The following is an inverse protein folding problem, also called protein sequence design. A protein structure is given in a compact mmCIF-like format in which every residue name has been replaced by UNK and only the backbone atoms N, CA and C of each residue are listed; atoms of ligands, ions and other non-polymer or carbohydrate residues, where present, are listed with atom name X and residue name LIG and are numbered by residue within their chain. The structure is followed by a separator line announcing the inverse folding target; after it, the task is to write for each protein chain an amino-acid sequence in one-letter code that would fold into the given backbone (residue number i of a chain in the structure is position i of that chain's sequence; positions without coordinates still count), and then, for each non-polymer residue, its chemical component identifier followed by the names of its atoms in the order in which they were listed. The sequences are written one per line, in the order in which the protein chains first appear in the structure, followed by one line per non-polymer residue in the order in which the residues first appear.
data_IF_558795439457
#
_entry.id   IF_558795439457
#
_cell.length_a   1.000
_cell.length_b   1.000
_cell.length_c   1.000
_cell.angle_alpha   90.00
_cell.angle_beta   90.00
_cell.angle_gamma   90.00
#
_symmetry.space_group_name_H-M   'P 1'
#
loop_
_entity.id
_entity.type
_entity.pdbx_description
1 polymer ?
#
# COMPACT_ATOMS: atom_id res chain seq x y z
N UNK A 1 20.20 -30.44 -19.56
CA UNK A 1 19.01 -29.86 -19.60
C UNK A 1 17.77 -30.47 -18.25
N UNK A 2 18.33 -30.52 -18.01
CA UNK A 2 17.22 -31.25 -16.82
C UNK A 2 17.15 -30.64 -15.30
N UNK A 3 17.55 -29.63 -15.14
CA UNK A 3 17.25 -28.50 -14.10
C UNK A 3 16.53 -27.73 -13.97
N UNK A 4 15.53 -27.40 -14.99
CA UNK A 4 14.76 -26.51 -15.18
C UNK A 4 13.15 -27.20 -14.94
N UNK A 5 12.73 -28.25 -14.73
CA UNK A 5 11.39 -29.04 -14.84
C UNK A 5 10.88 -29.29 -13.47
N UNK A 6 12.17 -29.74 -12.37
CA UNK A 6 11.94 -29.81 -10.87
C UNK A 6 11.93 -28.72 -9.91
N UNK A 7 12.41 -27.51 -10.45
CA UNK A 7 12.18 -26.10 -10.01
C UNK A 7 11.00 -25.16 -10.24
N UNK A 8 10.27 -25.45 -11.13
CA UNK A 8 9.22 -24.74 -11.92
C UNK A 8 8.07 -25.61 -11.55
N UNK A 9 8.35 -27.27 -10.94
CA UNK A 9 7.14 -28.06 -10.20
C UNK A 9 7.32 -27.70 -8.88
N UNK A 10 8.84 -27.60 -7.88
CA UNK A 10 8.49 -27.25 -6.73
C UNK A 10 7.55 -25.81 -6.58
N UNK A 11 8.19 -24.70 -7.34
CA UNK A 11 7.35 -23.30 -7.17
C UNK A 11 5.74 -23.70 -7.12
N UNK A 12 5.31 -24.33 -8.56
CA UNK A 12 4.04 -24.32 -8.57
C UNK A 12 3.29 -25.41 -7.45
N UNK A 13 4.16 -26.30 -6.65
CA UNK A 13 3.13 -26.94 -5.21
C UNK A 13 3.48 -25.92 -4.16
N UNK A 14 3.95 -25.07 -4.22
CA UNK A 14 4.14 -24.13 -3.09
C UNK A 14 3.10 -22.87 -2.97
N UNK A 15 3.24 -22.58 -4.26
CA UNK A 15 1.95 -21.54 -4.90
C UNK A 15 0.59 -22.19 -4.69
N UNK A 16 0.69 -23.68 -4.76
CA UNK A 16 -1.05 -24.02 -4.91
C UNK A 16 -1.64 -23.95 -3.30
N UNK A 17 -0.59 -24.44 -2.56
CA UNK A 17 -0.56 -24.13 -1.04
C UNK A 17 -1.09 -22.77 -0.66
N UNK A 18 -0.23 -21.73 -1.09
CA UNK A 18 -0.83 -20.33 -0.91
C UNK A 18 -1.79 -19.90 -1.05
N UNK A 19 -1.84 -20.73 -2.14
CA UNK A 19 -3.54 -19.96 -3.38
C UNK A 19 -4.49 -20.55 -2.50
N UNK A 20 -4.52 -21.81 -1.96
CA UNK A 20 -5.38 -22.58 -1.04
C UNK A 20 -5.98 -21.96 0.14
N UNK A 21 -4.69 -21.87 0.71
CA UNK A 21 -5.09 -21.15 1.94
C UNK A 21 -5.23 -19.61 2.37
N UNK A 22 -5.05 -18.79 1.17
CA UNK A 22 -5.72 -17.44 0.65
C UNK A 22 -7.15 -17.97 0.69
N UNK A 23 -7.43 -18.80 -0.15
CA UNK A 23 -9.08 -19.24 -0.62
C UNK A 23 -10.07 -19.75 0.68
N UNK A 24 -9.10 -20.60 1.37
CA UNK A 24 -9.84 -21.16 2.80
C UNK A 24 -9.90 -19.86 3.97
N UNK A 25 -9.14 -18.78 3.77
CA UNK A 25 -9.29 -17.68 4.36
C UNK A 25 -10.17 -16.78 3.95
N UNK A 26 -10.21 -16.50 2.72
CA UNK A 26 -11.09 -15.52 1.96
C UNK A 26 -12.66 -16.47 1.95
N UNK A 27 -12.56 -17.37 2.20
CA UNK A 27 -14.20 -17.87 2.17
C UNK A 27 -14.85 -17.95 3.68
N UNK A 28 -14.05 -18.29 4.42
CA UNK A 28 -13.93 -18.54 5.86
C UNK A 28 -14.48 -17.46 6.50
N UNK A 29 -13.46 -15.92 6.24
CA UNK A 29 -13.97 -14.56 6.26
C UNK A 29 -15.36 -13.91 5.70
N UNK A 30 -15.78 -14.47 5.26
CA UNK A 30 -17.00 -13.88 3.84
C UNK A 30 -17.86 -14.40 4.91
N UNK A 31 -17.93 -15.41 5.58
CA UNK A 31 -19.22 -16.16 6.32
C UNK A 31 -18.90 -15.90 7.50
N UNK A 32 -17.79 -15.68 8.70
CA UNK A 32 -17.57 -15.62 10.04
C UNK A 32 -18.22 -13.97 10.21
N UNK A 33 -18.68 -14.19 11.22
CA UNK A 33 -19.38 -12.94 11.44
C UNK A 33 -18.51 -12.22 12.57
N UNK A 34 -18.38 -10.79 12.64
CA UNK A 34 -17.12 -10.06 13.28
C UNK A 34 -16.58 -10.38 14.53
N UNK A 35 -17.50 -10.87 15.04
CA UNK A 35 -16.85 -11.57 16.29
C UNK A 35 -15.80 -13.13 16.19
N UNK A 36 -16.12 -13.51 15.50
CA UNK A 36 -15.58 -14.89 15.10
C UNK A 36 -14.39 -14.67 14.11
N UNK A 37 -14.40 -13.29 13.56
CA UNK A 37 -13.36 -12.92 12.73
C UNK A 37 -12.39 -12.20 13.64
N UNK A 38 -12.32 -11.75 14.48
CA UNK A 38 -11.79 -11.30 15.63
C UNK A 38 -10.54 -12.59 16.45
N UNK A 39 -11.65 -13.72 16.47
CA UNK A 39 -11.48 -15.14 17.30
C UNK A 39 -9.93 -15.77 16.00
N UNK A 40 -10.52 -15.18 14.83
CA UNK A 40 -9.48 -15.85 13.54
C UNK A 40 -8.24 -15.08 13.66
N UNK A 41 -8.56 -13.95 14.06
CA UNK A 41 -7.50 -13.11 13.78
C UNK A 41 -6.30 -13.33 15.16
N UNK A 42 -6.72 -13.30 16.11
CA UNK A 42 -6.18 -13.98 17.39
C UNK A 42 -5.28 -15.19 17.47
N UNK A 43 -5.90 -16.34 16.62
CA UNK A 43 -5.34 -17.12 15.97
C UNK A 43 -4.39 -17.30 15.01
N UNK A 44 -4.76 -16.59 13.99
CA UNK A 44 -3.82 -16.49 12.77
C UNK A 44 -2.84 -15.51 13.21
N UNK A 45 -2.58 -14.67 13.64
CA UNK A 45 -1.37 -13.57 13.78
C UNK A 45 -0.72 -13.63 14.34
N UNK A 46 -0.31 -15.12 15.53
CA UNK A 46 0.84 -15.30 16.27
C UNK A 46 1.62 -16.36 15.19
N UNK A 47 0.79 -16.90 14.61
CA UNK A 47 1.29 -18.06 13.28
C UNK A 47 2.25 -17.03 12.14
N UNK A 48 1.32 -16.00 11.91
CA UNK A 48 1.89 -15.03 10.74
C UNK A 48 3.45 -14.71 11.42
N UNK A 49 3.41 -14.40 12.71
CA UNK A 49 4.24 -13.58 13.38
C UNK A 49 5.59 -14.54 13.74
N UNK A 50 5.64 -15.82 13.28
CA UNK A 50 6.66 -17.13 13.34
C UNK A 50 6.86 -17.08 12.06
N UNK A 51 6.17 -17.06 10.94
CA UNK A 51 6.64 -17.43 9.42
C UNK A 51 7.43 -16.19 9.05
N UNK A 52 6.62 -14.54 9.29
CA UNK A 52 7.58 -13.89 9.34
C UNK A 52 8.22 -13.17 10.31
N UNK A 53 9.24 -14.12 11.30
CA UNK A 53 10.06 -13.78 12.00
C UNK A 53 11.58 -13.22 11.73
N UNK A 54 11.57 -13.12 10.58
CA UNK A 54 12.95 -12.91 9.72
C UNK A 54 12.94 -11.26 9.41
N UNK A 55 11.44 -10.44 9.72
CA UNK A 55 11.32 -9.29 9.33
C UNK A 55 11.22 -8.40 10.31
N UNK A 56 11.09 -9.10 11.38
CA UNK A 56 10.58 -8.51 13.09
C UNK A 56 11.85 -7.18 13.56
N UNK A 57 13.14 -7.44 12.40
CA UNK A 57 14.64 -6.96 13.42
C UNK A 57 13.99 -5.66 12.05
N UNK A 58 13.74 -5.26 11.38
CA UNK A 58 13.30 -4.57 10.41
C UNK A 58 11.75 -3.67 10.67
N UNK A 59 10.83 -4.44 10.55
CA UNK A 59 9.53 -3.65 11.51
C UNK A 59 10.11 -2.73 12.63
N UNK A 60 10.73 -3.59 13.63
CA UNK A 60 11.65 -2.87 14.99
C UNK A 60 12.64 -1.75 14.61
N UNK A 61 13.36 -1.51 13.35
CA UNK A 61 14.02 -0.24 13.09
C UNK A 61 13.03 0.57 12.68
N UNK A 62 12.14 0.41 11.29
CA UNK A 62 10.61 1.07 11.20
C UNK A 62 10.95 2.05 11.95
N UNK A 63 9.72 1.09 13.28
CA UNK A 63 9.52 1.67 14.69
C UNK A 63 10.10 2.58 15.16
N UNK A 64 10.89 2.41 15.65
CA UNK A 64 12.45 3.43 16.04
C UNK A 64 12.61 4.67 15.17
N UNK A 65 12.79 4.25 13.87
CA UNK A 65 12.77 5.34 12.67
C UNK A 65 11.69 6.69 13.13
N UNK A 66 10.15 6.00 13.19
CA UNK A 66 8.98 6.95 13.41
C UNK A 66 9.33 7.40 14.63
N UNK A 67 9.65 6.96 15.26
CA UNK A 67 9.12 6.63 17.08
C UNK A 67 10.59 6.52 17.94
N UNK A 68 11.78 7.51 17.69
CA UNK A 68 12.88 7.18 18.41
C UNK A 68 13.39 6.75 19.70
N UNK A 69 12.25 7.22 20.27
CA UNK A 69 12.13 7.10 21.96
C UNK A 69 11.51 5.15 22.15
N UNK A 70 11.37 4.28 21.26
CA UNK A 70 10.79 2.97 21.25
C UNK A 70 11.90 2.20 21.50
N UNK A 71 11.67 2.00 22.86
CA UNK A 71 12.48 0.95 23.65
C UNK A 71 12.02 -0.73 24.45
N UNK A 72 12.89 -1.35 24.69
CA UNK A 72 12.23 -2.56 24.98
C UNK A 72 10.79 -3.49 24.81
N UNK A 73 9.98 -3.41 25.92
CA UNK A 73 8.64 -3.81 26.14
C UNK A 73 7.73 -2.91 24.91
N UNK A 74 7.96 -1.95 25.12
CA UNK A 74 7.58 -0.99 24.38
C UNK A 74 7.59 -0.77 22.79
N UNK A 75 8.57 -1.55 22.57
CA UNK A 75 9.12 -1.59 20.90
C UNK A 75 8.46 -3.38 20.69
N UNK A 76 8.53 -3.87 21.52
CA UNK A 76 8.11 -5.08 20.97
C UNK A 76 6.19 -5.43 20.90
N UNK A 77 5.92 -4.20 21.92
CA UNK A 77 4.49 -3.81 21.95
C UNK A 77 3.85 -3.35 20.65
N UNK A 78 4.76 -2.09 20.10
CA UNK A 78 4.32 -1.71 18.69
C UNK A 78 4.59 -2.74 17.78
N UNK A 79 6.10 -3.65 17.43
CA UNK A 79 6.25 -4.68 16.71
C UNK A 79 5.25 -5.57 16.56
N UNK A 80 4.55 -5.91 17.65
CA UNK A 80 3.18 -6.87 17.61
C UNK A 80 1.99 -6.36 17.00
N UNK A 81 1.84 -5.12 17.62
CA UNK A 81 0.73 -4.47 16.56
C UNK A 81 0.80 -4.37 15.20
N UNK A 82 2.22 -4.10 14.78
CA UNK A 82 2.01 -3.77 13.14
C UNK A 82 2.14 -5.70 12.59
N UNK A 83 1.93 -6.69 13.00
CA UNK A 83 2.02 -7.60 12.56
C UNK A 83 0.39 -7.77 12.69
N UNK A 84 -0.05 -7.37 13.69
CA UNK A 84 -1.91 -7.53 13.54
C UNK A 84 -2.52 -6.58 12.89
N UNK A 85 -1.50 -5.56 12.49
CA UNK A 85 -2.18 -4.16 11.35
C UNK A 85 -2.19 -5.43 10.38
N UNK A 86 -1.16 -5.90 9.75
CA UNK A 86 -1.16 -6.31 8.48
C UNK A 86 -1.99 -7.89 8.34
N UNK A 87 -1.98 -8.59 9.22
CA UNK A 87 -3.00 -9.18 9.62
C UNK A 87 -3.90 -8.81 8.90
N UNK A 88 -4.53 -7.83 9.91
CA UNK A 88 -6.43 -7.49 9.65
C UNK A 88 -6.60 -6.89 8.26
N UNK A 89 -5.26 -6.02 7.91
CA UNK A 89 -5.45 -5.79 6.17
C UNK A 89 -5.90 -7.18 5.16
N UNK A 90 -5.06 -8.06 5.24
CA UNK A 90 -5.55 -9.07 4.48
C UNK A 90 -7.01 -9.96 4.63
N UNK A 91 -7.42 -10.11 6.28
CA UNK A 91 -8.71 -10.46 6.55
C UNK A 91 -9.55 -9.68 5.89
N UNK A 92 -9.54 -7.83 6.02
CA UNK A 92 -10.51 -6.95 5.64
C UNK A 92 -10.25 -6.59 4.03
N UNK A 93 -9.30 -6.92 3.44
CA UNK A 93 -9.36 -7.20 2.16
C UNK A 93 -10.42 -8.19 0.98
N UNK A 94 -9.82 -9.60 1.82
CA UNK A 94 -10.67 -10.68 1.30
C UNK A 94 -12.13 -10.78 1.42
N UNK A 95 -12.91 -9.51 2.29
CA UNK A 95 -14.19 -9.59 2.78
C UNK A 95 -14.55 -8.14 1.70
N UNK A 96 -14.45 -7.69 1.22
CA UNK A 96 -13.99 -6.10 0.44
C UNK A 96 -15.48 -6.74 -0.81
N UNK A 97 -14.85 -7.95 -1.46
CA UNK A 97 -16.02 -7.85 -2.45
C UNK A 97 -17.65 -8.62 -2.04
N UNK A 98 -17.77 -8.54 -0.82
CA UNK A 98 -18.95 -9.27 -0.49
C UNK A 98 -19.69 -8.15 0.12
N UNK A 99 -19.28 -6.93 0.83
CA UNK A 99 -19.51 -5.45 1.32
C UNK A 99 -20.59 -4.84 0.27
N UNK A 100 -21.14 -4.47 0.61
CA UNK A 100 -22.35 -3.72 -0.09
C UNK A 100 -22.15 -2.03 -0.08
N UNK A 101 -22.17 -1.40 -0.87
CA UNK A 101 -21.89 0.03 -1.23
C UNK A 101 -22.26 0.66 0.62
N UNK A 102 -23.58 0.78 1.08
CA UNK A 102 -24.14 0.46 2.17
C UNK A 102 -23.31 0.45 3.30
N UNK A 103 -22.47 -0.63 3.29
CA UNK A 103 -21.54 -1.30 4.56
C UNK A 103 -20.14 -0.49 4.50
N UNK A 104 -19.95 -0.41 3.31
CA UNK A 104 -18.68 0.54 3.25
C UNK A 104 -18.64 2.02 3.50
N UNK A 105 -19.52 2.90 3.02
CA UNK A 105 -20.15 4.11 3.34
C UNK A 105 -20.32 4.61 5.10
N UNK A 106 -20.72 3.15 5.35
CA UNK A 106 -21.38 3.69 6.75
C UNK A 106 -20.08 3.21 7.82
N UNK A 107 -18.72 2.34 7.16
CA UNK A 107 -17.78 2.26 8.26
C UNK A 107 -16.26 2.76 7.70
N UNK A 108 -16.58 3.85 7.24
CA UNK A 108 -15.46 4.81 6.33
C UNK A 108 -15.65 6.20 6.88
N UNK A 109 -14.58 6.83 7.59
CA UNK A 109 -14.98 8.49 7.62
C UNK A 109 -13.57 8.82 6.84
N UNK A 110 -13.86 9.80 5.87
CA UNK A 110 -13.09 10.79 4.94
C UNK A 110 -12.75 12.08 5.01
N UNK A 111 -11.93 12.20 5.02
CA UNK A 111 -11.29 14.07 5.77
C UNK A 111 -10.57 14.20 4.43
N UNK A 112 -10.97 15.25 3.83
CA UNK A 112 -10.34 15.93 2.56
C UNK A 112 -10.72 15.42 0.96
N UNK A 113 -11.58 14.96 1.08
CA UNK A 113 -12.38 14.32 -0.01
C UNK A 113 -12.22 15.45 -1.46
N UNK A 114 -12.97 16.71 -0.59
CA UNK A 114 -12.88 18.14 -1.43
C UNK A 114 -11.56 17.92 -2.47
N UNK A 115 -10.66 17.63 -1.52
CA UNK A 115 -9.12 17.95 -2.64
C UNK A 115 -9.44 16.82 -4.00
N UNK A 116 -9.73 15.85 -4.03
CA UNK A 116 -9.42 15.00 -5.41
C UNK A 116 -10.87 15.66 -5.85
N UNK A 117 -12.08 15.90 -5.67
CA UNK A 117 -13.26 16.62 -6.38
C UNK A 117 -12.40 17.69 -6.92
N UNK A 118 -11.92 18.95 -6.29
CA UNK A 118 -11.49 19.54 -6.39
C UNK A 118 -10.56 19.38 -7.91
N UNK A 119 -9.57 18.84 -7.60
CA UNK A 119 -8.17 17.96 -8.52
C UNK A 119 -9.04 17.40 -10.00
N UNK A 120 -10.43 16.97 -9.62
CA UNK A 120 -10.85 16.34 -10.78
C UNK A 120 -11.75 17.19 -11.69
N UNK A 121 -12.14 18.25 -10.83
CA UNK A 121 -12.50 19.60 -11.95
C UNK A 121 -11.59 20.23 -12.77
N UNK A 122 -10.34 20.36 -12.47
CA UNK A 122 -9.33 21.09 -13.34
C UNK A 122 -8.68 19.72 -14.79
N UNK A 123 -9.54 19.01 -14.79
CA UNK A 123 -9.38 17.95 -16.07
C UNK A 123 -8.12 17.18 -16.34
N UNK A 124 -7.28 17.09 -15.40
CA UNK A 124 -6.19 16.75 -15.63
C UNK A 124 -5.75 15.09 -14.81
N UNK A 125 -6.85 14.77 -14.28
CA UNK A 125 -6.80 13.25 -13.58
C UNK A 125 -6.22 13.89 -12.27
N UNK A 126 -6.35 12.90 -11.47
CA UNK A 126 -5.12 12.60 -9.76
C UNK A 126 -4.61 11.45 -9.92
N UNK A 127 -3.55 11.83 -9.03
CA UNK A 127 -3.11 10.77 -8.57
C UNK A 127 -2.24 10.35 -7.27
N UNK A 128 -3.53 9.51 -6.46
CA UNK A 128 -3.43 9.53 -5.15
C UNK A 128 -1.84 8.72 -4.44
N UNK A 129 -1.32 9.15 -4.15
CA UNK A 129 0.33 8.63 -3.58
C UNK A 129 0.01 8.02 -1.88
N UNK A 130 0.55 6.80 -2.13
CA UNK A 130 0.16 6.58 -0.82
C UNK A 130 1.05 5.71 -0.25
N UNK A 131 1.72 5.65 1.12
CA UNK A 131 2.22 4.77 1.66
C UNK A 131 1.75 3.47 2.03
N UNK A 132 2.30 2.36 2.17
CA UNK A 132 1.64 0.85 2.41
C UNK A 132 1.04 0.63 3.99
N UNK A 133 0.60 1.88 4.11
CA UNK A 133 -0.48 1.82 5.87
C UNK A 133 -2.20 1.92 5.58
N UNK A 134 -1.56 0.96 6.49
CA UNK A 134 -3.38 0.51 7.09
C UNK A 134 -3.92 -0.40 5.60
N UNK A 135 -5.71 -0.05 5.94
CA UNK A 135 -6.45 -0.49 4.80
C UNK A 135 -6.91 0.21 3.61
N UNK A 136 -6.00 0.47 2.88
CA UNK A 136 -5.79 1.27 1.76
C UNK A 136 -6.96 0.77 0.42
N UNK A 137 -7.29 -0.33 0.75
CA UNK A 137 -8.28 -1.18 -0.21
C UNK A 137 -9.47 -0.39 0.12
N UNK A 138 -9.78 0.31 1.20
CA UNK A 138 -11.29 0.07 1.37
C UNK A 138 -11.46 1.83 0.93
N UNK A 139 -10.63 3.01 0.80
CA UNK A 139 -10.77 3.81 0.12
C UNK A 139 -10.62 3.92 -1.28
N UNK A 140 -10.14 2.72 -1.82
CA UNK A 140 -10.12 2.67 -3.33
C UNK A 140 -11.63 2.06 -3.66
N UNK A 141 -12.18 0.99 -2.96
CA UNK A 141 -13.54 0.65 -2.79
C UNK A 141 -14.75 1.67 -2.59
N UNK A 142 -14.19 2.68 -1.70
CA UNK A 142 -15.42 3.75 -1.70
C UNK A 142 -15.50 4.95 -2.44
N UNK A 143 -14.04 5.03 -3.22
CA UNK A 143 -14.05 5.87 -4.08
C UNK A 143 -14.88 5.68 -5.34
N UNK A 144 -14.36 4.06 -5.80
CA UNK A 144 -15.38 3.46 -6.83
C UNK A 144 -17.03 3.52 -6.53
N UNK A 145 -17.28 3.66 -5.28
CA UNK A 145 -18.73 4.01 -4.89
C UNK A 145 -19.61 5.06 -4.90
N UNK A 146 -18.03 6.65 -5.01
CA UNK A 146 -18.62 7.63 -5.40
C UNK A 146 -18.14 7.92 -6.87
N UNK A 147 -18.01 7.08 -7.55
CA UNK A 147 -18.45 6.96 -9.25
C UNK A 147 -16.68 7.08 -9.54
N UNK A 148 -16.23 7.21 -8.98
CA UNK A 148 -15.25 7.43 -9.92
C UNK A 148 -14.63 6.54 -10.35
N UNK A 149 -13.57 6.85 -11.53
CA UNK A 149 -12.81 5.60 -11.96
C UNK A 149 -11.72 5.63 -11.41
N UNK A 150 -10.93 4.20 -10.56
CA UNK A 150 -9.86 4.52 -10.01
C UNK A 150 -8.78 2.79 -10.70
N UNK A 151 -8.06 3.49 -10.98
CA UNK A 151 -6.62 2.69 -12.07
C UNK A 151 -5.56 2.19 -10.71
N UNK A 152 -5.32 0.87 -10.27
CA UNK A 152 -4.19 0.98 -9.34
C UNK A 152 -2.94 0.62 -9.86
N UNK A 153 -2.06 0.78 -9.69
CA UNK A 153 -0.42 -0.03 -10.40
C UNK A 153 -0.09 -0.81 -9.46
N UNK A 154 0.03 -2.18 -10.03
CA UNK A 154 0.24 -3.53 -8.84
C UNK A 154 1.54 -3.98 -9.19
N UNK A 155 2.65 -3.85 -8.26
CA UNK A 155 3.71 -4.84 -8.64
C UNK A 155 3.63 -6.24 -9.39
N UNK A 156 3.93 -6.73 -10.09
CA UNK A 156 4.02 -8.19 -10.43
C UNK A 156 4.97 -9.15 -9.34
N UNK A 157 4.06 -10.24 -8.47
CA UNK A 157 4.75 -10.97 -7.73
C UNK A 157 5.75 -12.00 -8.27
N UNK A 158 6.46 -12.39 -7.66
CA UNK A 158 6.80 -13.75 -8.08
C UNK A 158 6.40 -14.96 -8.61
N UNK A 159 5.41 -15.13 -7.68
CA UNK A 159 4.14 -16.06 -8.24
C UNK A 159 3.00 -15.12 -8.95
N UNK A 160 2.81 -15.86 -10.46
CA UNK A 160 1.67 -15.62 -11.59
C UNK A 160 0.44 -15.93 -11.39
N UNK A 161 0.29 -16.84 -10.10
CA UNK A 161 -0.97 -17.45 -9.92
C UNK A 161 -1.81 -16.42 -8.82
N UNK A 162 -0.64 -16.12 -7.81
CA UNK A 162 -0.77 -15.66 -6.76
C UNK A 162 -1.31 -14.20 -6.88
N UNK A 163 -0.48 -13.53 -8.13
CA UNK A 163 -0.67 -12.11 -8.94
C UNK A 163 -1.74 -11.69 -9.34
N UNK A 164 -2.03 -13.04 -10.44
CA UNK A 164 -3.62 -13.12 -10.76
C UNK A 164 -4.85 -13.53 -9.96
N UNK A 165 -4.59 -13.95 -8.81
CA UNK A 165 -5.46 -14.36 -7.77
C UNK A 165 -5.70 -12.41 -7.52
N UNK A 166 -4.89 -11.68 -6.68
CA UNK A 166 -4.71 -10.60 -6.30
C UNK A 166 -5.43 -9.43 -7.10
N UNK A 167 -5.20 -9.51 -8.61
CA UNK A 167 -5.78 -8.69 -9.49
C UNK A 167 -7.17 -9.31 -9.77
N UNK A 168 -7.56 -10.18 -9.72
CA UNK A 168 -8.80 -10.79 -9.89
C UNK A 168 -9.53 -10.19 -8.88
N UNK A 169 -9.79 -10.18 -7.64
CA UNK A 169 -9.58 -9.97 -6.43
C UNK A 169 -10.34 -8.40 -6.52
N UNK A 170 -8.82 -7.02 -6.92
CA UNK A 170 -9.54 -6.15 -7.58
C UNK A 170 -10.25 -5.55 -8.31
N UNK A 171 -10.04 -6.56 -9.86
CA UNK A 171 -11.31 -6.45 -10.40
C UNK A 171 -12.59 -6.69 -9.88
N UNK A 172 -12.95 -7.76 -9.13
CA UNK A 172 -13.99 -7.84 -8.57
C UNK A 172 -14.77 -6.76 -7.62
N UNK A 173 -13.99 -5.53 -7.16
CA UNK A 173 -14.74 -4.62 -6.68
C UNK A 173 -14.25 -3.31 -7.60
N UNK A 174 -14.32 -3.76 -8.63
CA UNK A 174 -14.23 -2.47 -9.70
C UNK A 174 -12.99 -2.06 -9.88
N UNK A 175 -11.73 -1.92 -9.02
CA UNK A 175 -10.32 -1.80 -9.59
C UNK A 175 -9.62 -1.96 -11.21
N UNK A 176 -9.32 -0.83 -11.64
CA UNK A 176 -8.61 -1.24 -12.68
C UNK A 176 -6.96 -1.72 -12.60
N UNK A 177 -6.81 -2.48 -12.62
CA UNK A 177 -5.52 -2.54 -12.18
C UNK A 177 -4.04 -2.70 -13.60
N UNK A 178 -3.41 -2.08 -13.34
CA UNK A 178 -2.38 -1.28 -14.48
C UNK A 178 -1.00 -2.51 -13.42
N UNK A 179 -0.83 -3.32 -14.05
CA UNK A 179 0.80 -4.49 -13.97
C UNK A 179 1.77 -3.55 -14.03
N UNK A 180 2.96 -3.43 -13.13
CA UNK A 180 4.01 -2.77 -13.25
C UNK A 180 4.84 -3.81 -13.96
N UNK A 181 4.92 -2.85 -15.27
CA UNK A 181 5.77 -3.39 -16.42
C UNK A 181 5.78 -2.07 -17.29
N UNK A 182 6.91 -2.61 -18.99
CA UNK A 182 7.29 -2.07 -19.66
C UNK A 182 5.58 -0.71 -20.11
N UNK A 183 4.63 -1.35 -20.09
CA UNK A 183 3.77 -0.89 -20.45
C UNK A 183 2.63 0.12 -19.44
N UNK A 184 3.27 0.05 -18.14
CA UNK A 184 2.48 0.41 -16.92
C UNK A 184 2.36 2.08 -16.94
N UNK A 185 4.00 2.85 -17.65
CA UNK A 185 4.03 4.06 -18.12
C UNK A 185 2.66 5.02 -18.96
N UNK A 186 2.37 4.54 -19.76
CA UNK A 186 1.83 4.57 -20.86
C UNK A 186 0.56 4.88 -20.50
N UNK A 187 -0.03 3.21 -19.50
CA UNK A 187 -1.44 3.37 -19.23
C UNK A 187 -1.69 4.15 -18.07
N UNK A 188 -0.81 4.87 -17.14
CA UNK A 188 -1.03 5.50 -16.44
C UNK A 188 -1.36 6.89 -17.22
N UNK A 189 -0.44 7.48 -17.84
CA UNK A 189 -0.54 8.82 -18.88
C UNK A 189 -2.08 8.57 -19.32
N UNK A 190 -2.72 7.60 -19.90
CA UNK A 190 -3.85 7.48 -20.71
C UNK A 190 -4.88 8.07 -19.27
N UNK A 191 -4.97 6.95 -18.07
CA UNK A 191 -5.57 7.21 -17.30
C UNK A 191 -5.75 8.62 -16.60
N UNK A 192 -4.77 9.09 -16.71
CA UNK A 192 -4.73 10.84 -15.76
C UNK A 192 -5.12 11.36 -17.18
N UNK A 193 -4.78 11.36 -18.74
CA UNK A 193 -5.74 11.58 -19.78
C UNK A 193 -7.08 12.14 -19.83
N UNK A 194 -7.42 10.64 -19.56
CA UNK A 194 -9.01 10.77 -19.47
C UNK A 194 -9.77 11.22 -18.07
N UNK A 195 -8.67 12.15 -17.04
CA UNK A 195 -9.11 12.48 -15.91
C UNK A 195 -10.26 11.37 -14.73
N UNK A 196 -8.85 10.51 -14.80
CA UNK A 196 -9.31 9.52 -13.81
C UNK A 196 -8.62 9.27 -12.66
N UNK A 197 -8.49 8.64 -11.63
CA UNK A 197 -7.73 8.51 -10.67
C UNK A 197 -6.69 7.43 -10.39
N UNK A 198 -5.41 7.60 -10.18
CA UNK A 198 -4.42 6.84 -10.54
C UNK A 198 -3.77 6.71 -8.86
N UNK A 199 -3.86 5.59 -8.59
CA UNK A 199 -2.97 5.01 -6.87
C UNK A 199 -2.01 4.57 -6.88
N UNK A 200 -1.08 5.13 -6.80
CA UNK A 200 0.33 4.51 -6.42
C UNK A 200 1.06 4.47 -5.19
N UNK A 201 1.49 3.49 -4.81
CA UNK A 201 1.90 2.98 -3.32
C UNK A 201 3.50 3.17 -3.58
N UNK A 202 3.64 3.93 -2.43
CA UNK A 202 5.41 5.05 -3.15
C UNK A 202 6.09 5.07 -1.63
N UNK A 203 6.14 4.73 -0.87
CA UNK A 203 6.50 4.50 0.47
C UNK A 203 8.12 3.55 0.12
N UNK A 204 8.37 2.88 -0.48
CA UNK A 204 9.67 1.54 -1.04
C UNK A 204 10.05 1.83 -2.73
N UNK A 205 10.84 1.75 -2.49
CA UNK A 205 11.67 1.11 -3.93
C UNK A 205 12.16 0.17 -4.14
N UNK A 206 11.59 -0.73 -5.06
CA UNK A 206 11.63 -2.38 -5.05
C UNK A 206 12.88 -2.12 -6.18
N UNK A 207 13.08 -2.00 -7.06
CA UNK A 207 13.70 -1.78 -8.12
C UNK A 207 15.37 -0.75 -7.81
N UNK A 208 15.48 -0.09 -7.09
CA UNK A 208 16.66 0.46 -6.64
C UNK A 208 16.86 1.47 -7.70
N UNK A 209 15.99 1.91 -8.57
CA UNK A 209 16.65 3.00 -9.62
C UNK A 209 15.59 4.39 -9.22
N UNK A 210 14.68 4.31 -8.19
CA UNK A 210 14.04 5.55 -7.63
C UNK A 210 14.86 6.88 -7.44
N UNK A 211 14.03 8.00 -6.80
CA UNK A 211 14.41 9.44 -6.67
C UNK A 211 15.58 9.17 -4.93
N UNK A 212 16.65 9.78 -4.71
CA UNK A 212 17.31 10.12 -3.45
C UNK A 212 16.11 10.72 -2.76
N UNK A 213 15.76 10.26 -1.49
CA UNK A 213 14.66 11.46 -0.69
C UNK A 213 15.54 11.18 0.97
N UNK A 214 15.35 12.18 1.60
CA UNK A 214 15.30 11.82 3.42
C UNK A 214 14.17 11.60 3.75
N UNK A 215 14.12 10.12 4.58
CA UNK A 215 12.84 9.82 4.87
C UNK A 215 13.06 9.19 6.63
N UNK A 216 12.40 9.71 7.32
CA UNK A 216 12.56 9.62 8.75
C UNK A 216 14.04 9.50 8.96
N UNK A 217 14.60 10.87 8.74
CA UNK A 217 15.98 11.62 8.79
C UNK A 217 17.44 10.48 8.38
N UNK A 218 17.02 9.58 7.42
CA UNK A 218 18.19 8.92 6.81
C UNK A 218 17.37 8.64 5.35
N UNK A 219 18.69 9.14 4.50
CA UNK A 219 18.89 8.50 2.87
C UNK A 219 17.99 7.33 2.49
N UNK A 220 17.24 7.47 1.90
CA UNK A 220 16.54 5.67 0.88
C UNK A 220 16.28 6.51 -0.11
N UNK A 221 15.82 5.78 -1.15
CA UNK A 221 14.94 5.44 -2.42
C UNK A 221 13.53 5.48 -2.43
N UNK A 222 12.71 6.28 -3.44
CA UNK A 222 11.70 5.98 -3.21
C UNK A 222 11.13 6.43 -4.92
N UNK A 223 9.90 5.72 -5.14
CA UNK A 223 9.62 5.53 -6.54
C UNK A 223 9.50 6.82 -7.48
N UNK A 224 10.05 6.96 -8.71
CA UNK A 224 9.80 7.71 -9.01
C UNK A 224 8.91 8.34 -9.88
N UNK A 225 7.82 7.31 -9.72
CA UNK A 225 6.43 7.50 -10.78
C UNK A 225 5.56 8.41 -10.40
N UNK A 226 5.51 8.97 -9.30
CA UNK A 226 4.34 9.81 -8.64
C UNK A 226 4.70 10.91 -9.06
N UNK A 227 5.71 11.82 -8.82
CA UNK A 227 6.72 13.20 -9.31
C UNK A 227 6.55 13.15 -10.38
N UNK A 228 7.08 12.00 -11.57
CA UNK A 228 7.63 12.30 -12.90
C UNK A 228 5.81 12.39 -13.53
N UNK A 229 5.06 11.38 -13.08
CA UNK A 229 3.77 11.57 -13.90
C UNK A 229 2.95 13.32 -13.55
N UNK A 230 2.84 13.96 -12.02
CA UNK A 230 2.44 14.54 -11.95
C UNK A 230 2.94 16.04 -12.83
N UNK A 231 4.63 15.81 -12.66
CA UNK A 231 5.63 16.77 -13.78
C UNK A 231 5.15 16.67 -14.94
N UNK A 232 4.57 15.56 -15.78
CA UNK A 232 4.42 15.71 -16.63
C UNK A 232 3.00 15.66 -17.58
N UNK A 233 2.12 15.21 -16.61
CA UNK A 233 0.77 15.68 -17.07
C UNK A 233 0.41 16.57 -16.58
N UNK A 234 0.36 17.46 -15.58
CA UNK A 234 -0.18 18.50 -14.61
C UNK A 234 -1.25 17.77 -13.72
N UNK A 235 -1.29 16.54 -13.63
CA UNK A 235 -2.64 15.60 -12.98
C UNK A 235 -1.73 16.60 -11.07
N UNK A 236 -2.86 16.77 -10.42
CA UNK A 236 -2.24 16.41 -8.88
C UNK A 236 -2.18 15.89 -8.02
N UNK A 237 -0.90 15.81 -7.90
CA UNK A 237 -0.66 14.97 -6.95
C UNK A 237 -1.39 14.87 -4.97
N UNK A 238 -2.11 13.91 -4.99
CA UNK A 238 -2.11 14.05 -3.44
C UNK A 238 -1.87 13.12 -2.38
N UNK A 239 -1.23 13.07 -1.56
CA UNK A 239 -1.20 12.30 -0.08
C UNK A 239 -2.40 11.78 0.31
N UNK A 240 -2.00 10.27 0.37
CA UNK A 240 -3.99 9.65 0.90
C UNK A 240 -2.88 8.96 2.12
N UNK A 241 -3.54 8.45 3.48
CA UNK A 241 -3.10 7.36 4.53
C UNK A 241 -4.89 7.11 4.39
N UNK A 242 -4.81 5.93 4.46
CA UNK A 242 -6.16 5.17 5.29
C UNK A 242 -5.78 4.11 6.35
N UNK A 243 -6.29 4.32 7.58
CA UNK A 243 -5.91 4.07 8.75
C UNK A 243 -7.38 2.98 9.19
N UNK A 244 -6.97 1.37 9.87
CA UNK A 244 -7.71 1.31 10.55
C UNK A 244 -8.19 1.85 11.83
N UNK A 245 -9.35 2.04 11.95
CA UNK A 245 -10.37 2.44 13.56
C UNK A 245 -11.02 1.38 14.26
N UNK A 246 -11.38 1.92 15.88
CA UNK A 246 -11.53 0.72 16.74
C UNK A 246 -12.81 0.09 15.96
N UNK A 247 -12.66 -1.91 16.04
CA UNK A 247 -13.79 -2.54 15.43
C UNK A 247 -13.21 -2.78 14.29
N UNK A 248 -13.99 -3.77 13.59
CA UNK A 248 -13.25 -4.80 12.56
C UNK A 248 -14.55 -3.74 11.21
N UNK A 249 -13.56 -3.58 9.80
CA UNK A 249 -14.54 -2.87 8.73
C UNK A 249 -14.23 -1.74 9.28
N UNK A 250 -14.02 -0.96 9.90
CA UNK A 250 -14.00 0.40 10.38
C UNK A 250 -12.83 0.97 9.90
N UNK A 251 -12.70 2.46 9.37
CA UNK A 251 -11.92 2.70 8.43
C UNK A 251 -11.83 4.45 8.59
N UNK A 252 -10.63 5.08 8.74
CA UNK A 252 -10.55 6.53 8.43
C UNK A 252 -9.69 6.66 7.49
N UNK A 253 -9.78 7.60 6.49
CA UNK A 253 -9.24 7.74 5.53
C UNK A 253 -8.78 9.87 5.19
N UNK A 254 -7.51 9.95 5.41
CA UNK A 254 -7.31 11.27 4.90
C UNK A 254 -6.75 11.78 4.01
N UNK A 255 -6.95 12.31 2.74
CA UNK A 255 -6.28 13.06 1.30
C UNK A 255 -6.01 14.49 2.39
N UNK A 256 -4.48 14.34 1.49
CA UNK A 256 -3.95 15.80 2.25
C UNK A 256 -4.07 16.80 0.91
N UNK A 257 -3.82 17.79 0.97
CA UNK A 257 -3.82 18.77 -0.02
C UNK A 257 -2.53 18.86 -1.03
N UNK A 258 -2.47 18.98 -2.11
CA UNK A 258 -1.74 18.27 -3.17
C UNK A 258 -0.80 19.32 -2.89
N UNK A 259 0.90 18.47 -3.29
CA UNK A 259 1.75 18.62 -3.23
C UNK A 259 2.14 20.07 -4.75
N UNK A 260 3.31 20.72 -4.05
CA UNK A 260 3.86 21.70 -5.00
C UNK A 260 4.06 21.26 -6.46
N UNK A 261 3.91 20.92 -7.82
CA UNK A 261 4.19 20.70 -8.86
C UNK A 261 4.91 21.83 -9.99
N UNK A 262 4.84 23.02 -9.56
CA UNK A 262 5.45 23.96 -10.20
C UNK A 262 7.21 23.66 -11.02
N UNK A 263 7.08 23.80 -12.46
CA UNK A 263 8.17 23.70 -12.88
C UNK A 263 8.99 25.17 -12.31
N UNK A 264 10.21 24.85 -11.35
CA UNK A 264 11.20 26.13 -11.08
C UNK A 264 12.80 25.71 -11.78
N UNK A 265 12.75 24.43 -12.06
CA UNK A 265 14.67 24.23 -12.79
C UNK A 265 14.44 23.22 -13.54
N UNK A 266 15.11 22.20 -13.51
CA UNK A 266 15.37 21.12 -14.36
C UNK A 266 14.67 20.04 -14.06
N UNK A 267 13.70 18.68 -14.83
CA UNK A 267 13.05 17.80 -14.60
C UNK A 267 13.79 17.41 -13.16
N UNK A 268 14.85 16.86 -13.53
CA UNK A 268 15.64 15.83 -12.40
C UNK A 268 15.28 16.66 -10.90
N UNK A 269 15.36 17.85 -10.98
CA UNK A 269 15.79 18.53 -10.22
C UNK A 269 14.17 18.76 -9.15
N UNK A 270 13.43 19.34 -9.99
CA UNK A 270 11.68 19.11 -9.98
C UNK A 270 11.37 17.79 -9.16
N UNK A 271 11.74 17.03 -10.50
CA UNK A 271 11.01 15.43 -9.53
C UNK A 271 11.81 15.06 -8.35
N UNK A 272 13.32 15.38 -7.60
CA UNK A 272 13.29 15.16 -6.68
C UNK A 272 13.07 16.29 -5.25
N UNK A 273 12.21 17.55 -5.51
CA UNK A 273 11.63 18.47 -4.80
C UNK A 273 10.36 17.95 -4.93
N UNK A 274 9.64 17.32 -5.45
CA UNK A 274 8.42 16.85 -5.60
C UNK A 274 8.52 15.42 -4.57
N UNK A 275 9.28 14.88 -4.96
CA UNK A 275 9.69 13.45 -4.30
C UNK A 275 9.86 13.51 -2.96
N UNK A 276 10.50 14.53 -2.48
CA UNK A 276 10.99 15.14 -0.91
C UNK A 276 9.70 15.72 -0.64
N UNK A 277 8.68 16.37 -0.84
CA UNK A 277 7.56 16.74 -0.02
C UNK A 277 6.71 16.07 0.02
N UNK A 278 6.65 14.99 -1.08
CA UNK A 278 5.63 13.78 -0.87
C UNK A 278 5.97 12.99 0.41
N UNK A 279 7.46 12.90 0.24
CA UNK A 279 8.11 12.51 1.13
C UNK A 279 7.48 12.33 2.98
N UNK A 280 7.86 13.90 3.06
CA UNK A 280 7.37 14.85 3.88
C UNK A 280 5.75 14.83 4.53
N UNK A 281 5.13 14.20 3.38
CA UNK A 281 3.75 14.30 3.84
C UNK A 281 3.47 12.55 4.25
N UNK A 282 4.12 12.00 3.46
CA UNK A 282 4.18 10.41 4.35
C UNK A 282 4.49 10.38 5.50
N UNK A 283 5.63 10.85 5.61
CA UNK A 283 5.88 11.21 7.31
C UNK A 283 4.81 11.86 8.25
N UNK A 284 3.88 12.37 8.38
CA UNK A 284 2.74 13.27 8.29
C UNK A 284 1.83 12.02 9.23
N UNK A 285 1.39 10.88 7.94
CA UNK A 285 0.15 10.00 7.80
C UNK A 285 1.04 9.14 8.32
N UNK A 286 2.50 8.50 8.51
CA UNK A 286 2.36 7.82 9.57
C UNK A 286 2.96 7.66 10.40
N UNK A 287 3.43 8.76 11.06
CA UNK A 287 3.52 9.29 12.65
C UNK A 287 1.72 9.01 13.63
N UNK A 288 0.88 9.04 12.47
CA UNK A 288 -0.16 9.03 13.32
C UNK A 288 -1.00 7.87 13.83
N UNK A 289 -0.19 6.60 13.12
CA UNK A 289 -0.26 5.16 13.73
C UNK A 289 1.11 4.33 12.59
N UNK A 290 1.99 4.40 13.51
CA UNK A 290 3.30 4.15 12.77
C UNK A 290 3.11 2.68 12.89
N UNK A 291 2.07 1.68 14.07
CA UNK A 291 2.00 0.24 13.99
C UNK A 291 1.03 0.09 12.72
N UNK A 292 0.65 0.62 12.17
CA UNK A 292 0.17 0.33 11.02
C UNK A 292 0.52 0.65 9.65
N UNK A 293 1.75 1.37 9.30
CA UNK A 293 2.64 0.85 8.58
C UNK A 293 2.97 -0.14 7.92
N UNK A 294 3.03 -0.94 7.11
CA UNK A 294 3.19 -2.23 6.61
C UNK A 294 4.56 -2.47 5.61
N UNK A 295 5.49 -1.87 6.35
CA UNK A 295 7.26 -1.63 5.40
C UNK A 295 7.86 -2.91 5.94
N UNK A 296 8.00 -4.15 5.49
CA UNK A 296 8.03 -5.72 6.03
C UNK A 296 9.95 -6.45 5.25
N UNK A 297 10.12 -5.17 4.34
CA UNK A 297 10.73 -4.97 4.13
C UNK A 297 12.35 -3.91 3.94
N UNK A 298 13.76 -4.34 3.91
CA UNK A 298 14.57 -3.30 3.56
C UNK A 298 14.40 -2.34 2.98
N UNK A 299 14.56 -0.85 3.26
CA UNK A 299 14.20 0.40 2.10
C UNK A 299 15.04 1.47 2.48
N UNK A 300 16.32 0.97 3.38
CA UNK A 300 17.13 1.84 4.02
C UNK A 300 18.53 1.38 4.00
N UNK A 301 19.46 1.74 3.43
CA UNK A 301 20.93 1.01 3.05
C UNK A 301 21.31 1.06 4.22
N UNK A 302 21.30 1.19 5.88
CA UNK A 302 21.54 0.45 6.93
C UNK A 302 20.77 -0.42 7.63
N UNK A 303 19.28 -1.14 6.85
CA UNK A 303 19.22 -2.29 6.86
C UNK A 303 19.87 -3.33 5.82
N UNK A 304 20.42 -2.88 5.09
CA UNK A 304 21.03 -4.00 4.22
C UNK A 304 22.39 -4.56 4.90
N UNK A 305 22.94 -3.48 6.10
CA UNK A 305 24.15 -3.77 6.49
C UNK A 305 24.22 -5.03 7.81
N UNK A 306 22.64 -4.94 8.45
CA UNK A 306 22.45 -5.38 9.44
C UNK A 306 22.26 -6.82 9.27
N UNK A 307 21.95 -7.50 8.25
CA UNK A 307 21.45 -8.73 7.93
C UNK A 307 23.05 -9.61 7.62
N UNK A 308 23.79 -9.04 7.84
CA UNK A 308 25.54 -9.75 7.56
C UNK A 308 26.23 -10.10 9.11
N UNK A 309 25.49 -9.87 9.96
CA UNK A 309 26.31 -10.09 11.63
C UNK A 309 25.50 -10.60 12.26
#
# INVERSE_FOLDING_TARGET
MTNNSETQTKASRTDALIIFGYRVVSRVTKILPPTAVAVVTAIVVPIICVFLRKQRPIVARNMRRVSPELRGFKLRRAVSKSYQSYARYYIETFRLPNLTKKNIDAKILVSGFEHIENALNLGKGVILALPHLGGWEWSGRWLIHQGHNLNAVVEKLDSPALFKMFVDLRKSYGVNVIPLDDKAGVAVQEALYKNEIVALLSDRDLQGNGIEVEFFGERTTVPAGPAFFALRTGAALLPLGTYFAKGLDQHETIVRPAVDIQRTGSLRDDMSRVAQDLIREFEILIRKKPEQWHLFQPNWPSDKIADVN
#
